data_IF_456218588971
#
_entry.id   IF_456218588971
#
_cell.length_a   1.000
_cell.length_b   1.000
_cell.length_c   1.000
_cell.angle_alpha   90.00
_cell.angle_beta   90.00
_cell.angle_gamma   90.00
#
_symmetry.space_group_name_H-M   'P 1'
#
loop_
_entity.id
_entity.type
_entity.pdbx_description
1 polymer ?
#
# COMPACT_ATOMS: atom_id res chain seq x y z
N UNK A 1 -0.13 -7.80 -21.77
CA UNK A 1 -1.51 -7.02 -21.20
C UNK A 1 -1.61 -5.23 -21.42
N UNK A 2 -3.05 -4.55 -21.52
CA UNK A 2 -3.19 -3.13 -22.24
C UNK A 2 -3.45 -2.71 -21.04
N UNK A 3 -2.60 -1.00 -20.61
CA UNK A 3 -3.23 -0.25 -20.02
C UNK A 3 -3.69 0.77 -20.36
N UNK A 4 -4.82 1.13 -19.82
CA UNK A 4 -5.75 1.97 -20.67
C UNK A 4 -6.31 3.27 -19.50
N UNK A 5 -7.01 4.46 -19.75
CA UNK A 5 -7.38 5.14 -18.60
C UNK A 5 -8.45 5.09 -17.91
N UNK A 6 -8.94 3.87 -18.13
CA UNK A 6 -10.00 3.52 -17.05
C UNK A 6 -9.36 2.34 -16.16
N UNK A 7 -8.40 1.90 -16.81
CA UNK A 7 -7.20 0.88 -15.43
C UNK A 7 -6.59 2.19 -15.02
N UNK A 8 -6.11 2.92 -14.92
CA UNK A 8 -4.92 4.00 -14.11
C UNK A 8 -6.20 5.05 -13.60
N UNK A 9 -7.45 5.21 -13.75
CA UNK A 9 -8.42 5.76 -12.64
C UNK A 9 -8.66 4.89 -11.69
N UNK A 10 -8.36 3.68 -11.90
CA UNK A 10 -9.11 2.58 -11.46
C UNK A 10 -7.94 2.07 -10.38
N UNK A 11 -6.24 2.52 -10.39
CA UNK A 11 -5.37 2.38 -9.80
C UNK A 11 -5.27 3.26 -8.70
N UNK A 12 -5.38 4.42 -9.04
CA UNK A 12 -4.90 6.09 -8.59
C UNK A 12 -6.34 5.98 -7.56
N UNK A 13 -7.30 5.73 -7.77
CA UNK A 13 -8.39 5.13 -6.66
C UNK A 13 -7.92 4.09 -5.28
N UNK A 14 -7.31 3.00 -6.42
CA UNK A 14 -6.66 1.77 -4.84
C UNK A 14 -6.37 1.99 -4.13
N UNK A 15 -4.73 3.23 -4.82
CA UNK A 15 -3.69 3.70 -4.28
C UNK A 15 -3.93 4.98 -3.77
N UNK A 16 -5.51 5.29 -3.75
CA UNK A 16 -5.81 6.90 -2.78
C UNK A 16 -4.18 7.72 -3.55
N UNK A 17 -3.89 8.07 -4.39
CA UNK A 17 -3.22 8.75 -5.30
C UNK A 17 -3.83 9.96 -6.37
N UNK A 18 -3.63 11.17 -6.35
CA UNK A 18 -3.78 11.81 -7.54
C UNK A 18 -3.21 12.00 -8.57
N UNK A 19 -3.99 11.79 -9.66
CA UNK A 19 -2.91 12.19 -11.18
C UNK A 19 -3.20 13.18 -11.78
N UNK A 20 -2.07 13.88 -11.99
CA UNK A 20 -1.67 15.01 -12.53
C UNK A 20 -2.80 14.52 -14.45
N UNK A 21 -3.18 14.95 -14.95
CA UNK A 21 -3.67 14.61 -16.04
C UNK A 21 -2.45 14.82 -17.55
N UNK A 22 -1.54 16.25 -17.01
CA UNK A 22 -0.47 15.83 -18.06
C UNK A 22 0.46 14.89 -18.37
N UNK A 23 0.56 14.43 -17.01
CA UNK A 23 1.29 12.84 -16.82
C UNK A 23 0.82 11.68 -17.27
N UNK A 24 -0.61 11.33 -17.30
CA UNK A 24 -1.30 10.45 -17.13
C UNK A 24 -0.58 9.62 -18.50
N UNK A 25 -0.68 10.09 -19.60
CA UNK A 25 0.32 9.73 -20.93
C UNK A 25 1.41 8.82 -20.58
N UNK A 26 2.26 9.70 -20.10
CA UNK A 26 3.70 8.88 -20.15
C UNK A 26 3.51 8.07 -19.00
N UNK A 27 2.91 7.82 -17.49
CA UNK A 27 2.52 6.76 -16.73
C UNK A 27 2.21 5.44 -17.48
N UNK A 28 1.08 5.58 -18.17
CA UNK A 28 0.59 4.62 -19.01
C UNK A 28 1.68 3.85 -19.72
N UNK A 29 2.46 4.37 -20.19
CA UNK A 29 3.40 4.38 -21.16
C UNK A 29 4.38 3.45 -20.44
N UNK A 30 5.48 4.03 -19.40
CA UNK A 30 6.02 3.40 -18.30
C UNK A 30 5.89 2.59 -17.25
N UNK A 31 4.31 2.34 -17.35
CA UNK A 31 3.53 1.02 -16.26
C UNK A 31 3.70 -0.09 -17.44
N UNK A 32 3.30 0.04 -18.38
CA UNK A 32 2.76 -0.61 -19.80
C UNK A 32 4.80 -1.63 -20.03
N UNK A 33 5.47 -0.55 -20.08
CA UNK A 33 7.04 -1.09 -19.97
C UNK A 33 7.72 -1.94 -18.57
N UNK A 34 7.16 -0.72 -17.68
CA UNK A 34 7.45 -2.26 -16.65
C UNK A 34 6.62 -3.40 -16.36
N UNK A 35 5.42 -4.05 -17.10
CA UNK A 35 4.57 -4.82 -17.23
C UNK A 35 5.12 -5.78 -18.39
N UNK A 36 5.65 -4.94 -19.06
CA UNK A 36 6.26 -5.93 -20.60
C UNK A 36 7.61 -6.60 -19.81
N UNK A 37 8.21 -6.27 -19.03
CA UNK A 37 9.49 -6.38 -18.39
C UNK A 37 9.46 -7.82 -17.19
N UNK A 38 8.16 -7.39 -16.61
CA UNK A 38 7.71 -8.56 -15.51
C UNK A 38 7.16 -9.96 -16.27
N UNK A 39 6.87 -9.73 -17.79
CA UNK A 39 6.07 -10.98 -18.48
C UNK A 39 7.11 -11.94 -18.84
N UNK A 40 8.85 -11.42 -18.89
CA UNK A 40 9.59 -12.08 -19.23
C UNK A 40 9.59 -13.43 -18.14
N UNK A 41 9.17 -13.15 -16.68
CA UNK A 41 9.24 -14.05 -15.69
C UNK A 41 8.53 -15.46 -15.93
N UNK A 42 7.21 -15.27 -17.03
CA UNK A 42 6.71 -16.26 -17.73
C UNK A 42 7.38 -17.31 -18.46
N UNK A 43 8.11 -16.22 -19.01
CA UNK A 43 8.96 -18.16 -19.30
C UNK A 43 9.62 -19.43 -18.90
N UNK A 44 9.61 -19.09 -17.70
CA UNK A 44 9.99 -19.55 -16.49
C UNK A 44 9.08 -20.76 -16.19
N UNK A 45 9.39 -21.87 -15.93
CA UNK A 45 8.09 -23.36 -15.53
C UNK A 45 8.58 -23.38 -13.92
N UNK A 46 7.31 -22.29 -12.85
CA UNK A 46 7.42 -22.91 -11.61
C UNK A 46 6.40 -23.70 -11.30
N UNK A 47 5.40 -24.47 -12.25
CA UNK A 47 4.32 -25.16 -11.65
C UNK A 47 4.83 -26.39 -10.99
N UNK A 48 5.90 -26.82 -10.32
CA UNK A 48 6.32 -27.85 -9.12
C UNK A 48 7.26 -26.99 -7.98
N UNK A 49 7.22 -25.89 -7.42
CA UNK A 49 7.84 -24.82 -7.20
C UNK A 49 6.74 -24.55 -6.17
N UNK A 50 6.87 -24.41 -4.91
CA UNK A 50 6.30 -23.82 -3.91
C UNK A 50 6.65 -22.61 -3.68
N UNK A 51 6.13 -21.25 -3.89
CA UNK A 51 5.58 -20.26 -3.12
C UNK A 51 6.33 -19.71 -1.78
N UNK A 52 7.39 -19.02 -1.98
CA UNK A 52 8.69 -18.84 -0.82
C UNK A 52 8.00 -17.38 -0.30
N UNK A 53 7.52 -17.08 1.12
CA UNK A 53 6.73 -16.06 1.55
C UNK A 53 7.86 -14.99 2.91
N UNK A 54 8.53 -16.44 3.37
CA UNK A 54 9.34 -15.95 4.47
C UNK A 54 10.73 -16.57 4.03
N UNK A 55 11.62 -15.60 4.18
CA UNK A 55 13.17 -16.33 4.37
C UNK A 55 13.55 -16.76 5.75
N UNK A 56 13.38 -16.02 6.81
CA UNK A 56 12.93 -17.04 8.19
C UNK A 56 12.39 -18.30 8.37
N UNK A 57 13.13 -18.93 8.99
CA UNK A 57 12.73 -20.58 9.48
C UNK A 57 11.96 -19.78 10.68
N UNK A 58 10.90 -20.57 11.20
CA UNK A 58 10.16 -20.53 11.96
C UNK A 58 8.55 -20.36 11.69
N UNK A 59 7.43 -20.46 12.71
CA UNK A 59 6.35 -20.70 13.31
C UNK A 59 5.47 -19.49 13.10
N UNK A 60 4.55 -19.38 13.18
CA UNK A 60 3.52 -17.91 13.45
C UNK A 60 4.17 -17.48 14.72
N UNK A 61 4.82 -16.05 15.29
CA UNK A 61 5.07 -15.89 16.26
C UNK A 61 3.74 -15.30 17.18
N UNK A 62 3.90 -15.74 18.13
CA UNK A 62 2.63 -15.44 19.30
C UNK A 62 3.44 -14.48 20.15
N UNK A 63 2.64 -13.73 20.62
CA UNK A 63 2.71 -12.61 21.88
C UNK A 63 1.67 -12.52 23.12
N UNK A 64 2.60 -12.90 23.97
CA UNK A 64 1.84 -13.12 25.39
C UNK A 64 0.39 -12.22 25.83
N UNK A 65 0.06 -12.76 26.41
CA UNK A 65 -1.74 -12.02 26.34
C UNK A 65 -1.61 -11.31 27.84
N UNK A 66 -0.27 -9.78 27.61
CA UNK A 66 -0.33 -9.35 28.97
C UNK A 66 -0.29 -7.83 28.33
N UNK A 67 -1.27 -7.04 29.55
CA UNK A 67 -1.54 -5.59 29.18
C UNK A 67 -0.24 -4.73 29.33
N UNK A 68 -0.08 -3.55 28.43
CA UNK A 68 1.02 -2.93 28.28
C UNK A 68 0.23 -1.73 28.29
N UNK A 69 0.83 -0.48 29.47
CA UNK A 69 -0.01 0.85 29.89
C UNK A 69 1.02 1.49 29.88
N UNK A 70 0.93 2.77 29.12
CA UNK A 70 1.77 4.03 28.81
C UNK A 70 1.16 4.91 29.17
N UNK A 71 0.88 5.65 29.78
CA UNK A 71 0.03 6.82 30.27
C UNK A 71 0.26 7.99 29.17
N UNK A 72 1.96 8.34 28.65
CA UNK A 72 2.14 9.47 27.83
C UNK A 72 2.10 9.48 26.77
N UNK A 73 2.05 7.29 26.11
CA UNK A 73 1.89 7.51 24.64
C UNK A 73 0.76 8.04 24.06
N UNK A 74 -0.54 8.25 24.86
CA UNK A 74 -2.06 9.01 23.90
C UNK A 74 -1.40 10.71 23.39
N UNK A 75 -0.75 11.43 24.19
CA UNK A 75 -0.09 12.80 23.99
C UNK A 75 1.40 12.68 23.06
N UNK A 76 1.91 11.78 23.25
CA UNK A 76 3.13 11.35 22.32
C UNK A 76 2.86 11.40 20.72
N UNK A 77 1.70 10.53 20.68
CA UNK A 77 1.04 10.29 19.51
C UNK A 77 0.22 11.51 18.44
N UNK A 78 -0.67 12.51 19.41
CA UNK A 78 -1.09 13.44 19.08
C UNK A 78 0.04 14.53 18.35
N UNK A 79 1.52 14.37 19.14
CA UNK A 79 2.28 15.54 18.83
C UNK A 79 2.67 15.39 16.88
N UNK A 80 2.49 14.38 16.77
CA UNK A 80 3.00 14.24 15.06
C UNK A 80 1.51 14.15 14.37
N UNK A 81 0.25 14.53 14.70
CA UNK A 81 -0.65 14.70 14.20
C UNK A 81 -0.56 16.17 13.13
N UNK A 82 -1.00 16.15 12.23
CA UNK A 82 -1.27 17.63 11.50
C UNK A 82 -2.41 18.50 11.80
N UNK A 83 -3.47 17.72 12.54
CA UNK A 83 -4.06 18.54 13.04
C UNK A 83 -4.90 17.94 13.83
N UNK A 84 -5.33 18.13 15.50
CA UNK A 84 -5.46 18.03 16.61
C UNK A 84 -6.78 18.83 17.29
N UNK A 85 -7.56 18.59 18.34
CA UNK A 85 -8.21 18.92 18.91
C UNK A 85 -8.80 18.13 19.99
N UNK A 86 -8.72 18.84 21.59
CA UNK A 86 -9.39 17.63 22.19
C UNK A 86 -9.04 16.46 22.47
N UNK A 87 -7.62 15.96 22.15
CA UNK A 87 -7.14 14.21 22.39
C UNK A 87 -7.45 13.58 21.33
N UNK A 88 -8.19 14.43 19.63
CA UNK A 88 -8.35 13.93 18.63
C UNK A 88 -8.34 14.53 17.04
N UNK A 89 -7.82 13.08 16.58
CA UNK A 89 -7.30 13.95 15.26
C UNK A 89 -8.72 14.64 14.18
N UNK A 90 -8.06 15.55 13.60
CA UNK A 90 -9.48 16.28 13.15
C UNK A 90 -9.11 15.93 11.55
N UNK A 91 -10.34 15.22 10.87
CA UNK A 91 -10.01 14.48 9.23
C UNK A 91 -11.19 15.28 8.62
N UNK A 92 -11.69 15.83 7.47
CA UNK A 92 -12.39 15.83 7.09
C UNK A 92 -13.55 14.93 6.91
N UNK A 93 -14.81 15.71 7.20
CA UNK A 93 -15.83 14.84 7.68
C UNK A 93 -16.13 14.02 6.38
N UNK A 94 -16.04 12.69 6.68
CA UNK A 94 -16.62 11.50 5.45
C UNK A 94 -18.20 11.49 5.27
N UNK A 95 -18.64 11.77 3.94
CA UNK A 95 -19.68 12.17 3.91
C UNK A 95 -19.51 11.12 2.47
N UNK A 96 -21.48 10.82 2.11
CA UNK A 96 -21.33 9.43 1.18
C UNK A 96 -22.70 9.86 -0.16
#
# INVERSE_FOLDING_TARGET
MTVDDKLIEKLAKLSSLEIDEQKKESLKSELGDIINFVENLNEIDVSNIDATFNTVEGGTPLREDVSTQDLQRAKQIIENAPKSEDGYFIVPKIIE
#
